data_IF_887141204482
#
_entry.id   IF_887141204482
#
_cell.length_a   1.000
_cell.length_b   1.000
_cell.length_c   1.000
_cell.angle_alpha   90.00
_cell.angle_beta   90.00
_cell.angle_gamma   90.00
#
_symmetry.space_group_name_H-M   'P 1'
#
loop_
_entity.id
_entity.type
_entity.pdbx_description
1 polymer ?
#
# COMPACT_ATOMS: atom_id res chain seq x y z
N UNK A 1 4.26 -20.21 4.54
CA UNK A 1 3.72 -18.49 3.48
C UNK A 1 4.05 -17.80 5.71
N UNK A 2 5.29 -17.16 5.08
CA UNK A 2 5.25 -16.40 6.03
C UNK A 2 4.34 -15.18 6.51
N UNK A 3 3.70 -15.32 7.79
CA UNK A 3 2.71 -13.76 7.80
C UNK A 3 3.90 -12.78 8.16
N UNK A 4 3.97 -11.86 7.18
CA UNK A 4 4.90 -10.69 7.04
C UNK A 4 4.20 -10.27 8.40
N UNK A 5 5.24 -9.52 9.03
CA UNK A 5 5.33 -8.57 10.02
C UNK A 5 4.56 -7.25 8.91
N UNK A 6 3.59 -6.44 10.18
CA UNK A 6 2.49 -5.69 9.58
C UNK A 6 3.46 -4.31 9.65
N UNK A 7 4.37 -4.45 10.23
CA UNK A 7 5.68 -2.75 10.52
C UNK A 7 6.16 -2.82 9.62
N UNK A 8 6.47 -1.73 8.77
CA UNK A 8 7.26 -0.96 7.29
C UNK A 8 8.47 -0.99 8.48
N UNK A 9 8.61 -0.94 10.02
CA UNK A 9 9.43 -0.71 10.50
C UNK A 9 10.11 -1.81 11.32
N UNK A 10 11.19 -2.23 11.67
CA UNK A 10 11.54 -3.25 12.23
C UNK A 10 12.52 -3.01 13.17
N UNK A 11 12.40 -3.04 15.18
CA UNK A 11 13.39 -3.01 15.52
C UNK A 11 14.58 -4.18 15.28
N UNK A 12 15.85 -3.47 15.33
CA UNK A 12 17.15 -4.25 15.18
C UNK A 12 17.36 -4.27 17.18
N UNK A 13 18.34 -5.54 16.92
CA UNK A 13 19.11 -6.23 18.53
C UNK A 13 20.09 -4.39 18.87
N UNK A 14 19.81 -4.26 20.07
CA UNK A 14 20.88 -3.53 20.61
C UNK A 14 22.25 -3.35 19.96
N UNK A 15 23.32 -2.56 19.80
CA UNK A 15 24.41 -2.57 19.89
C UNK A 15 25.19 -3.00 21.16
N UNK A 16 25.88 -4.03 20.75
CA UNK A 16 26.86 -4.55 21.75
C UNK A 16 27.92 -3.85 22.59
N UNK A 17 28.11 -4.11 23.79
CA UNK A 17 28.90 -3.51 24.87
C UNK A 17 29.96 -2.67 24.71
N UNK A 18 31.04 -3.28 23.35
CA UNK A 18 31.75 -2.56 23.22
C UNK A 18 32.13 -1.54 21.94
N UNK A 19 30.95 -1.67 21.45
CA UNK A 19 30.34 -0.24 20.77
C UNK A 19 30.66 0.96 21.04
N UNK A 20 31.11 2.12 20.15
CA UNK A 20 30.85 3.39 20.52
C UNK A 20 29.49 3.96 21.05
N UNK A 21 28.27 3.14 20.53
CA UNK A 21 27.33 3.80 20.93
C UNK A 21 26.56 2.49 21.95
N UNK A 22 27.11 2.26 22.57
CA UNK A 22 26.62 0.74 23.41
C UNK A 22 25.35 0.62 23.62
N UNK A 23 24.40 -0.02 23.57
CA UNK A 23 22.99 -0.09 24.17
C UNK A 23 21.96 0.26 22.69
N UNK A 24 22.71 1.29 22.06
CA UNK A 24 21.73 2.15 21.26
C UNK A 24 21.18 1.25 19.88
N UNK A 25 19.42 1.11 19.86
CA UNK A 25 18.82 0.63 18.82
C UNK A 25 18.36 1.02 17.87
N UNK A 26 18.68 0.64 16.74
CA UNK A 26 17.95 1.11 15.17
C UNK A 26 16.98 0.74 15.41
N UNK A 27 16.88 0.41 14.24
CA UNK A 27 15.49 -0.32 13.40
C UNK A 27 15.67 -0.04 11.65
N UNK A 28 15.22 -1.07 10.85
CA UNK A 28 15.45 -1.31 9.32
C UNK A 28 14.18 -1.08 8.78
N UNK A 29 14.45 -0.24 7.43
CA UNK A 29 12.28 -0.11 6.79
C UNK A 29 12.65 -1.47 6.33
N UNK A 30 11.49 -2.15 6.27
CA UNK A 30 11.34 -3.16 5.36
C UNK A 30 10.55 -2.57 3.84
N UNK A 31 11.39 -2.32 2.98
CA UNK A 31 11.04 -1.89 1.81
C UNK A 31 10.13 -2.77 0.73
N UNK A 32 10.34 -4.29 1.16
CA UNK A 32 9.33 -5.24 0.81
C UNK A 32 7.88 -4.99 0.90
N UNK A 33 7.65 -4.64 2.40
CA UNK A 33 6.29 -4.38 2.64
C UNK A 33 5.94 -3.36 2.29
N UNK A 34 6.59 -2.00 1.80
CA UNK A 34 6.14 -0.80 0.92
C UNK A 34 5.57 -1.20 -0.04
N UNK A 35 4.13 -0.85 -0.48
CA UNK A 35 2.82 -1.21 -2.04
C UNK A 35 3.71 -0.75 -2.48
N UNK A 36 3.93 -1.11 -4.05
CA UNK A 36 4.40 -0.47 -5.00
C UNK A 36 4.44 0.65 -5.41
N UNK A 37 2.95 1.46 -5.14
CA UNK A 37 2.27 2.83 -5.24
C UNK A 37 3.02 3.58 -4.57
N UNK A 38 4.14 3.18 -3.77
CA UNK A 38 4.87 3.96 -2.51
C UNK A 38 6.50 3.79 -2.90
N UNK A 39 6.20 3.07 -4.11
CA UNK A 39 8.04 3.51 -4.60
C UNK A 39 7.51 4.29 -6.05
N UNK A 40 7.91 5.23 -5.57
CA UNK A 40 7.94 6.66 -6.77
C UNK A 40 9.21 6.30 -7.33
N UNK A 41 9.73 5.76 -9.27
CA UNK A 41 11.03 6.27 -9.61
C UNK A 41 11.01 6.80 -9.93
N UNK A 42 12.37 7.82 -9.75
CA UNK A 42 13.16 9.07 -10.47
C UNK A 42 13.94 8.88 -11.56
N UNK A 43 14.49 7.43 -11.49
CA UNK A 43 15.21 6.81 -12.64
C UNK A 43 14.97 5.64 -12.54
N UNK A 44 14.73 4.61 -14.00
CA UNK A 44 14.81 3.79 -14.05
C UNK A 44 15.55 3.23 -15.32
N UNK A 45 16.25 2.10 -14.76
CA UNK A 45 17.11 1.27 -16.02
C UNK A 45 18.12 2.41 -16.48
N UNK A 46 18.38 3.12 -15.09
CA UNK A 46 19.67 3.98 -15.73
C UNK A 46 19.29 5.60 -15.96
N UNK A 47 18.08 5.34 -16.78
CA UNK A 47 17.50 6.80 -17.60
C UNK A 47 16.23 7.93 -16.45
N UNK A 48 16.74 9.15 -17.03
CA UNK A 48 15.52 9.74 -15.88
C UNK A 48 14.11 9.52 -16.46
N UNK A 49 13.04 9.87 -15.45
CA UNK A 49 11.88 9.46 -15.35
C UNK A 49 11.19 10.98 -15.82
N UNK A 50 10.30 11.31 -16.73
CA UNK A 50 9.93 12.49 -16.51
C UNK A 50 9.41 13.09 -15.73
N UNK A 51 9.86 14.00 -15.24
CA UNK A 51 9.42 15.27 -14.12
C UNK A 51 7.64 15.04 -14.00
N UNK A 52 7.63 15.24 -15.02
CA UNK A 52 5.70 15.29 -14.86
C UNK A 52 4.85 14.23 -14.14
N UNK A 53 5.19 13.07 -14.76
CA UNK A 53 5.07 12.15 -14.11
C UNK A 53 5.38 11.87 -12.57
N UNK A 54 6.72 11.86 -12.42
CA UNK A 54 7.03 11.59 -10.78
C UNK A 54 6.29 12.50 -10.07
N UNK A 55 5.32 13.73 -10.31
CA UNK A 55 4.53 14.45 -9.33
C UNK A 55 3.59 14.23 -9.45
N UNK A 56 2.78 13.65 -10.59
CA UNK A 56 1.51 13.15 -10.45
C UNK A 56 1.10 11.69 -9.74
N UNK A 57 2.41 10.99 -9.48
CA UNK A 57 2.47 9.91 -9.06
C UNK A 57 3.07 10.24 -7.58
N UNK A 58 3.44 11.15 -7.37
CA UNK A 58 3.77 11.67 -5.78
C UNK A 58 2.02 12.29 -5.17
N UNK A 59 1.32 13.32 -5.91
CA UNK A 59 0.29 14.04 -5.76
C UNK A 59 -0.82 12.97 -5.62
N UNK A 60 -1.07 11.76 -6.20
CA UNK A 60 -1.80 10.72 -5.76
C UNK A 60 -1.79 10.03 -4.39
N UNK A 61 -0.83 9.43 -4.36
CA UNK A 61 0.04 9.11 -3.20
C UNK A 61 0.00 9.55 -1.83
N UNK A 62 0.09 11.29 -2.49
CA UNK A 62 0.39 12.45 -0.59
C UNK A 62 -1.23 12.50 -0.46
N UNK A 63 -2.49 11.94 -1.29
CA UNK A 63 -3.46 11.85 -0.99
C UNK A 63 -3.83 10.50 0.09
N UNK A 64 -3.32 9.89 0.12
CA UNK A 64 -3.21 8.48 0.94
C UNK A 64 -2.46 8.99 2.67
N UNK A 65 -1.56 10.42 2.92
CA UNK A 65 -1.26 10.84 4.27
C UNK A 65 -1.83 11.62 4.70
N UNK A 66 -3.31 12.01 3.82
CA UNK A 66 -3.69 12.96 4.54
C UNK A 66 -5.32 12.21 4.64
N UNK A 67 -5.38 10.83 4.70
CA UNK A 67 -6.31 10.11 5.62
C UNK A 67 -5.53 9.96 6.62
N UNK A 68 -7.15 10.54 7.99
CA UNK A 68 -7.19 10.71 9.07
C UNK A 68 -6.34 9.09 9.71
N UNK A 69 -5.21 9.44 10.83
CA UNK A 69 -4.60 8.34 11.31
C UNK A 69 -5.33 7.13 11.93
N UNK A 70 -6.69 7.44 12.15
CA UNK A 70 -7.91 6.62 12.86
C UNK A 70 -8.10 5.85 11.91
N UNK A 71 -8.45 5.98 10.61
CA UNK A 71 -8.83 5.44 9.10
C UNK A 71 -7.44 4.56 8.08
N UNK A 72 -6.34 4.96 8.75
CA UNK A 72 -5.04 4.68 7.90
C UNK A 72 -5.11 3.31 7.97
N UNK A 73 -5.04 2.48 9.25
CA UNK A 73 -4.86 1.06 9.25
C UNK A 73 -5.71 0.06 8.95
N UNK A 74 -6.91 0.65 8.79
CA UNK A 74 -7.76 -0.13 7.83
C UNK A 74 -7.64 -0.10 6.53
N UNK A 75 -7.81 0.78 6.21
CA UNK A 75 -7.42 1.68 4.85
C UNK A 75 -6.64 1.21 3.97
N UNK A 76 -5.53 1.00 4.82
CA UNK A 76 -4.05 0.33 3.88
C UNK A 76 -4.17 -1.29 4.05
N UNK A 77 -4.64 -1.88 4.83
CA UNK A 77 -4.63 -3.38 4.83
C UNK A 77 -5.65 -3.96 4.07
N UNK A 78 -6.71 -3.30 4.14
CA UNK A 78 -8.00 -3.55 2.70
C UNK A 78 -6.96 -2.81 1.20
N UNK A 79 -6.63 -2.12 1.06
CA UNK A 79 -5.64 -1.64 -0.05
C UNK A 79 -4.53 -2.61 -0.52
N UNK A 80 -3.80 -2.91 0.72
CA UNK A 80 -3.28 -3.96 0.27
C UNK A 80 -4.06 -5.32 0.27
N UNK A 81 -4.63 -5.88 0.79
CA UNK A 81 -5.31 -7.08 0.01
C UNK A 81 -6.46 -7.18 -1.12
N UNK A 82 -7.26 -5.59 -1.66
CA UNK A 82 -6.76 -5.49 -3.15
C UNK A 82 -5.91 -5.54 -4.09
N UNK A 83 -4.73 -5.47 -3.87
CA UNK A 83 -3.35 -5.00 -4.71
C UNK A 83 -2.96 -7.06 -4.13
N UNK A 84 -3.67 -7.63 -3.68
CA UNK A 84 -2.83 -8.62 -3.67
C UNK A 84 -3.87 -9.75 -4.61
N UNK A 85 -5.14 -9.47 -4.77
CA UNK A 85 -5.69 -9.84 -6.08
C UNK A 85 -5.27 -10.10 -6.96
N UNK A 86 -4.13 -8.85 -7.43
CA UNK A 86 -3.37 -8.80 -8.62
C UNK A 86 -4.11 -8.81 -10.07
N UNK A 87 -5.49 -7.88 -9.83
CA UNK A 87 -6.50 -8.19 -10.89
C UNK A 87 -6.48 -6.16 -11.07
N UNK A 88 -6.45 -5.59 -12.64
CA UNK A 88 -7.25 -4.48 -12.59
C UNK A 88 -8.91 -4.22 -12.03
N UNK A 89 -9.62 -5.52 -12.05
CA UNK A 89 -11.08 -5.18 -11.65
C UNK A 89 -11.08 -6.63 -10.93
N UNK A 90 -11.82 -5.70 -9.65
CA UNK A 90 -12.44 -6.93 -8.65
C UNK A 90 -13.78 -6.72 -8.04
N UNK A 91 -14.54 -7.75 -7.75
CA UNK A 91 -15.75 -8.30 -7.08
C UNK A 91 -15.26 -7.92 -5.28
N UNK A 92 -16.87 -7.19 -4.73
CA UNK A 92 -16.31 -7.21 -3.04
C UNK A 92 -16.58 -8.46 -2.67
N UNK A 93 -17.30 -9.72 -2.91
CA UNK A 93 -17.45 -10.62 -3.31
C UNK A 93 -15.47 -11.63 -2.82
N UNK A 94 -14.84 -11.11 -4.19
CA UNK A 94 -13.36 -11.53 -3.98
C UNK A 94 -12.86 -11.48 -2.82
N UNK A 95 -13.28 -9.59 -2.82
CA UNK A 95 -12.37 -9.10 -1.02
C UNK A 95 -13.02 -10.13 0.11
N UNK A 96 -14.43 -10.41 0.38
CA UNK A 96 -14.24 -11.56 1.30
C UNK A 96 -13.68 -12.33 1.70
N UNK A 97 -13.10 -12.93 0.67
CA UNK A 97 -11.97 -13.92 0.74
C UNK A 97 -10.88 -13.50 2.13
N UNK A 98 -10.55 -12.18 1.78
CA UNK A 98 -9.74 -11.31 2.98
C UNK A 98 -9.84 -11.51 4.38
N UNK A 99 -11.64 -11.50 4.45
CA UNK A 99 -11.89 -11.49 5.93
C UNK A 99 -10.92 -12.19 7.32
N UNK A 100 -10.71 -13.42 6.83
CA UNK A 100 -10.15 -13.90 7.68
C UNK A 100 -8.01 -13.16 8.41
N UNK A 101 -7.71 -13.17 7.42
CA UNK A 101 -6.39 -12.19 7.63
C UNK A 101 -6.90 -11.23 8.18
N UNK A 102 -7.61 -9.83 7.44
CA UNK A 102 -7.82 -8.81 8.14
C UNK A 102 -8.47 -8.85 9.47
N UNK A 103 -9.39 -10.08 9.55
CA UNK A 103 -9.64 -10.01 10.99
C UNK A 103 -8.25 -10.62 12.35
N UNK A 104 -7.45 -11.19 11.84
CA UNK A 104 -6.11 -11.45 12.42
C UNK A 104 -5.39 -10.23 12.71
N UNK A 105 -5.74 -9.41 11.85
CA UNK A 105 -5.11 -8.33 11.76
C UNK A 105 -5.86 -6.80 12.64
N UNK A 106 -6.76 -7.32 12.82
CA UNK A 106 -8.00 -6.42 13.42
C UNK A 106 -8.87 -7.05 14.54
N UNK A 107 -8.42 -7.84 15.91
CA UNK A 107 -9.13 -8.87 16.32
C UNK A 107 -10.58 -8.15 16.95
N UNK A 108 -9.92 -6.94 17.41
CA UNK A 108 -11.45 -6.24 18.02
C UNK A 108 -12.41 -5.87 17.33
N UNK A 109 -12.22 -5.92 16.01
CA UNK A 109 -13.43 -5.91 15.12
C UNK A 109 -14.50 -7.21 15.09
N UNK A 110 -15.38 -6.58 15.44
CA UNK A 110 -16.66 -7.99 15.23
C UNK A 110 -17.29 -7.94 13.68
N UNK A 111 -17.41 -6.98 12.83
CA UNK A 111 -18.01 -7.06 11.78
C UNK A 111 -16.85 -6.38 10.82
N UNK A 112 -16.10 -7.17 10.18
CA UNK A 112 -14.92 -7.24 9.05
C UNK A 112 -15.58 -6.93 7.54
N UNK A 113 -16.79 -7.87 7.25
CA UNK A 113 -17.49 -7.83 6.22
C UNK A 113 -17.95 -6.12 5.53
N UNK A 114 -18.48 -5.38 6.43
CA UNK A 114 -19.25 -3.99 6.83
C UNK A 114 -17.77 -2.82 6.61
N UNK A 115 -16.95 -3.50 7.65
CA UNK A 115 -15.85 -2.70 7.30
C UNK A 115 -15.00 -2.80 6.23
N UNK A 116 -15.00 -3.54 5.71
CA UNK A 116 -13.88 -4.05 3.98
C UNK A 116 -15.18 -2.64 3.04
N UNK A 117 -16.18 -3.39 3.24
CA UNK A 117 -17.07 -2.40 2.16
C UNK A 117 -17.18 -0.77 2.95
N UNK A 118 -17.13 -0.14 3.97
CA UNK A 118 -16.37 1.29 4.60
C UNK A 118 -15.31 1.78 3.45
N UNK A 119 -14.13 0.88 4.05
CA UNK A 119 -12.66 0.76 3.41
C UNK A 119 -12.62 1.24 1.99
N UNK A 120 -13.75 0.43 1.29
CA UNK A 120 -13.49 0.43 -0.20
C UNK A 120 -13.93 1.36 -1.31
N UNK A 121 -15.07 1.72 -0.19
CA UNK A 121 -15.71 3.64 -0.14
C UNK A 121 -14.75 4.62 -0.04
N UNK A 122 -14.58 4.66 1.10
CA UNK A 122 -13.42 5.53 1.15
C UNK A 122 -11.76 5.78 0.30
N UNK A 123 -11.43 4.29 0.27
CA UNK A 123 -10.41 3.99 -1.29
C UNK A 123 -10.65 4.32 -2.53
N UNK A 124 -12.47 4.46 -3.13
CA UNK A 124 -13.09 5.32 -4.04
C UNK A 124 -12.87 6.91 -4.00
N UNK A 125 -13.17 7.26 -2.78
CA UNK A 125 -13.54 8.64 -2.67
C UNK A 125 -11.81 9.26 -2.47
N UNK A 126 -11.01 8.85 -2.14
CA UNK A 126 -9.47 9.17 -2.04
C UNK A 126 -9.27 9.05 -3.86
N UNK A 127 -9.13 8.74 -4.86
CA UNK A 127 -9.14 8.34 -6.15
C UNK A 127 -8.66 7.13 -6.38
N UNK A 128 -8.21 6.16 -5.56
CA UNK A 128 -7.54 5.16 -6.06
C UNK A 128 -8.23 4.00 -6.45
N UNK A 129 -9.32 4.09 -6.04
CA UNK A 129 -10.07 2.92 -6.94
C UNK A 129 -10.94 3.83 -7.57
N UNK A 130 -11.89 2.80 -8.62
CA UNK A 130 -13.11 3.33 -9.25
C UNK A 130 -14.10 2.05 -9.00
N UNK A 131 -15.24 2.89 -8.83
CA UNK A 131 -16.64 1.59 -8.92
C UNK A 131 -17.11 2.06 -10.09
N UNK A 132 -17.36 0.19 -10.38
CA UNK A 132 -17.70 0.13 -11.79
C UNK A 132 -18.90 -0.51 -11.26
N UNK A 133 -19.85 -1.35 -11.84
CA UNK A 133 -20.99 -1.44 -11.53
C UNK A 133 -21.21 -2.22 -10.30
N UNK A 134 -22.59 -2.54 -10.48
CA UNK A 134 -22.79 -3.39 -8.41
C UNK A 134 -22.02 -4.09 -8.36
N UNK A 135 -20.77 -3.74 -6.95
CA UNK A 135 -20.39 -4.81 -6.42
C UNK A 135 -18.85 -4.82 -7.40
N UNK A 136 -18.28 -4.01 -8.33
CA UNK A 136 -17.82 -4.12 -8.89
C UNK A 136 -16.38 -2.98 -8.52
N UNK A 137 -15.16 -3.04 -8.92
CA UNK A 137 -14.32 -2.03 -8.20
C UNK A 137 -12.93 -2.15 -9.20
N UNK A 138 -12.39 -1.18 -9.89
CA UNK A 138 -11.06 -1.30 -10.50
C UNK A 138 -10.42 -0.87 -10.03
N UNK A 139 -9.03 -1.10 -9.75
CA UNK A 139 -7.89 -0.90 -9.22
C UNK A 139 -7.26 0.35 -10.36
N UNK A 140 -6.85 1.85 -9.94
CA UNK A 140 -6.69 3.04 -10.78
C UNK A 140 -5.09 2.47 -11.19
N UNK A 141 -5.02 1.54 -11.95
CA UNK A 141 -3.38 0.99 -12.06
C UNK A 141 -3.16 1.85 -12.32
N UNK A 142 -1.66 2.45 -11.88
CA UNK A 142 -0.49 3.05 -12.67
C UNK A 142 0.12 2.38 -13.32
N UNK A 143 -0.25 3.34 -14.88
CA UNK A 143 0.78 2.88 -16.20
C UNK A 143 1.95 2.95 -15.90
N UNK A 144 2.40 1.41 -15.65
CA UNK A 144 3.87 1.15 -15.19
C UNK A 144 4.39 1.26 -17.26
N UNK A 145 3.92 0.97 -18.48
CA UNK A 145 4.50 1.09 -19.36
C UNK A 145 3.56 1.83 -20.41
N UNK A 146 5.05 3.29 -20.90
CA UNK A 146 4.91 4.16 -21.93
C UNK A 146 6.41 4.74 -22.29
N UNK A 147 7.68 3.67 -21.79
CA UNK A 147 8.74 4.96 -21.30
C UNK A 147 10.07 4.14 -22.24
N UNK A 148 9.96 3.58 -23.27
CA UNK A 148 11.32 3.42 -24.20
C UNK A 148 10.54 4.65 -24.86
N UNK A 149 12.07 5.34 -25.21
CA UNK A 149 12.33 6.21 -26.04
C UNK A 149 11.35 6.64 -27.32
N UNK A 150 10.84 7.57 -27.33
CA UNK A 150 10.44 7.85 -28.59
C UNK A 150 10.50 9.40 -28.54
N UNK A 151 11.68 10.24 -29.49
CA UNK A 151 11.89 11.57 -29.78
C UNK A 151 12.72 11.94 -29.04
N UNK A 152 14.34 11.31 -29.25
CA UNK A 152 15.31 12.03 -29.83
C UNK A 152 15.89 11.66 -30.93
#
# INVERSE_FOLDING_TARGET
MTMGKLFVVEKRNPLGPNARRAGWVGCNILLAEIPPDGKIPMISAGMPVRKRFVREEFSRVKQLAEIPPSLRGWALDVLRAVRQLGKPEFTLQEMYAFEPQLKALHPSNQNVRPKIRQQLQALRDSGLLRFGAKGNYQVVQIRSNERTAENR
#
